data_IF_596691993563
#
_entry.id   IF_596691993563
#
_cell.length_a   1.000
_cell.length_b   1.000
_cell.length_c   1.000
_cell.angle_alpha   90.00
_cell.angle_beta   90.00
_cell.angle_gamma   90.00
#
_symmetry.space_group_name_H-M   'P 1'
#
loop_
_entity.id
_entity.type
_entity.pdbx_description
1 polymer ?
#
# COMPACT_ATOMS: atom_id res chain seq x y z
N UNK A 1 18.11 -12.25 -3.49
CA UNK A 1 17.37 -11.75 -3.00
C UNK A 1 16.53 -12.95 -2.30
N UNK A 2 15.73 -13.21 -1.20
CA UNK A 2 14.81 -13.96 -1.09
C UNK A 2 13.65 -13.53 -1.11
N UNK A 3 12.21 -14.78 -1.81
CA UNK A 3 11.33 -14.04 -2.18
C UNK A 3 10.44 -13.41 -0.63
N UNK A 4 10.68 -13.63 0.46
CA UNK A 4 10.34 -13.33 1.57
C UNK A 4 10.83 -11.75 1.79
N UNK A 5 12.17 -11.59 1.14
CA UNK A 5 12.59 -9.98 1.22
C UNK A 5 12.03 -8.88 -0.20
N UNK A 6 11.47 -9.81 -1.36
CA UNK A 6 10.93 -9.27 -2.70
C UNK A 6 9.46 -8.84 -1.71
N UNK A 7 8.72 -9.69 -0.60
CA UNK A 7 7.58 -9.62 -0.58
C UNK A 7 7.69 -8.47 0.23
N UNK A 8 8.46 -8.09 1.51
CA UNK A 8 8.64 -6.98 2.29
C UNK A 8 8.63 -5.53 1.60
N UNK A 9 9.19 -6.17 0.67
CA UNK A 9 9.95 -4.41 -0.40
C UNK A 9 8.26 -4.20 -1.02
N UNK A 10 7.64 -4.80 -1.61
CA UNK A 10 6.07 -4.56 -2.26
C UNK A 10 5.54 -4.07 -0.94
N UNK A 11 5.48 -5.01 0.02
CA UNK A 11 4.23 -4.84 0.99
C UNK A 11 4.27 -2.85 1.83
N UNK A 12 6.27 -2.62 1.57
CA UNK A 12 6.74 -1.00 2.36
C UNK A 12 6.17 -0.62 1.13
N UNK A 13 6.29 -1.11 -0.49
CA UNK A 13 5.72 0.24 -1.30
C UNK A 13 4.46 0.63 -1.43
N UNK A 14 3.34 -0.51 -0.84
CA UNK A 14 1.76 -0.34 -1.04
C UNK A 14 1.76 0.92 -0.08
N UNK A 15 2.05 0.27 1.31
CA UNK A 15 2.22 1.20 2.50
C UNK A 15 2.47 2.64 2.48
N UNK A 16 3.62 3.23 1.64
CA UNK A 16 4.03 4.12 1.15
C UNK A 16 2.81 4.98 -0.15
N UNK A 17 2.29 4.33 -0.86
CA UNK A 17 1.75 4.77 -1.41
C UNK A 17 0.10 5.07 -1.10
N UNK A 18 -0.51 4.22 -0.06
CA UNK A 18 -1.34 4.45 1.16
C UNK A 18 -1.32 5.80 1.69
N UNK A 19 -0.01 5.69 2.60
CA UNK A 19 0.29 7.73 3.46
C UNK A 19 0.57 8.30 2.31
N UNK A 20 0.86 8.54 1.06
CA UNK A 20 1.09 9.32 0.40
C UNK A 20 -0.25 9.93 -0.34
N UNK A 21 -0.91 9.22 -0.72
CA UNK A 21 -2.59 9.34 -0.94
C UNK A 21 -3.75 10.14 0.41
N UNK A 22 -3.39 9.37 1.50
CA UNK A 22 -3.74 9.80 3.02
C UNK A 22 -3.57 10.92 2.98
N UNK A 23 -2.44 11.65 3.02
CA UNK A 23 -1.37 13.08 3.45
C UNK A 23 -1.30 13.67 1.80
N UNK A 24 -2.02 13.27 0.67
CA UNK A 24 -1.69 14.21 -0.44
C UNK A 24 -1.44 15.84 0.06
N UNK A 25 -2.52 15.76 0.26
CA UNK A 25 -2.90 17.66 0.90
C UNK A 25 -1.97 18.42 1.71
N UNK A 26 -1.60 17.31 2.64
CA UNK A 26 -0.47 17.67 3.05
C UNK A 26 0.85 18.20 2.05
N UNK A 27 1.18 17.29 1.53
CA UNK A 27 2.25 17.08 0.13
C UNK A 27 2.52 17.75 -1.14
N UNK A 28 1.08 18.32 -1.44
CA UNK A 28 1.42 19.57 -1.79
C UNK A 28 1.11 20.89 -1.14
N UNK A 29 0.35 20.88 -0.23
CA UNK A 29 0.75 21.96 0.62
C UNK A 29 2.50 22.80 0.83
N UNK A 30 3.09 21.52 0.94
CA UNK A 30 5.10 22.02 1.56
C UNK A 30 5.50 22.08 -0.24
N UNK A 31 4.49 21.17 -1.34
CA UNK A 31 5.69 21.32 -2.73
C UNK A 31 7.03 20.44 -2.57
N UNK A 32 8.08 21.44 -3.65
CA UNK A 32 9.45 21.10 -3.57
C UNK A 32 9.88 22.14 -2.33
N UNK A 33 9.50 22.26 -1.52
CA UNK A 33 10.09 23.47 -0.19
C UNK A 33 10.34 22.55 0.70
N UNK A 34 11.77 23.12 1.45
CA UNK A 34 11.85 22.67 2.79
C UNK A 34 11.25 23.60 3.73
N UNK A 35 10.68 22.68 4.57
CA UNK A 35 9.35 23.17 5.84
C UNK A 35 10.24 22.73 7.46
N UNK A 36 10.04 23.58 8.12
CA UNK A 36 10.42 23.69 9.74
C UNK A 36 9.40 22.84 10.41
N UNK A 37 9.37 21.48 10.95
CA UNK A 37 8.58 20.85 12.28
C UNK A 37 8.10 21.98 13.32
N UNK A 38 8.93 23.13 13.83
CA UNK A 38 8.25 23.56 14.41
C UNK A 38 7.56 24.91 13.97
N UNK A 39 7.37 24.95 12.77
CA UNK A 39 6.52 25.82 12.40
C UNK A 39 5.20 24.87 11.98
N UNK A 40 5.30 23.84 11.76
CA UNK A 40 3.81 22.90 11.37
C UNK A 40 3.54 22.08 12.45
N UNK A 41 2.93 22.67 13.89
CA UNK A 41 2.67 22.24 15.30
C UNK A 41 1.20 21.14 14.86
N UNK A 42 0.85 21.59 13.80
CA UNK A 42 -0.37 20.78 13.98
C UNK A 42 -0.32 19.51 13.39
N UNK A 43 1.01 19.13 12.63
CA UNK A 43 1.22 18.37 11.41
C UNK A 43 2.80 17.18 11.99
N UNK A 44 2.77 17.22 13.19
CA UNK A 44 4.28 16.78 13.89
C UNK A 44 3.74 15.27 13.85
N UNK A 45 2.92 14.42 14.14
CA UNK A 45 2.55 13.23 13.86
C UNK A 45 2.84 13.02 12.28
N UNK A 46 1.96 13.35 11.24
CA UNK A 46 2.52 13.50 10.03
C UNK A 46 3.52 13.49 9.55
N UNK A 47 4.09 14.29 10.14
CA UNK A 47 6.07 14.39 9.83
C UNK A 47 6.80 13.18 10.18
N UNK A 48 6.22 12.90 11.32
CA UNK A 48 7.17 11.59 11.85
C UNK A 48 6.89 10.29 11.03
N UNK A 49 5.39 10.24 10.83
CA UNK A 49 5.02 8.96 10.14
C UNK A 49 5.19 9.16 8.47
N UNK A 50 5.51 10.10 7.71
CA UNK A 50 5.72 10.28 6.42
C UNK A 50 7.56 9.78 6.69
N UNK A 51 8.17 10.19 7.44
CA UNK A 51 9.44 10.17 7.81
C UNK A 51 9.86 9.13 8.09
N UNK A 52 9.14 8.01 8.65
CA UNK A 52 9.08 6.59 9.38
C UNK A 52 9.06 5.87 7.76
N UNK A 53 8.75 6.33 6.94
CA UNK A 53 8.15 5.56 5.69
C UNK A 53 9.39 5.89 4.69
N UNK A 54 9.77 6.82 4.64
CA UNK A 54 10.99 7.25 4.16
C UNK A 54 10.32 8.53 2.68
N UNK A 55 9.24 8.84 3.13
CA UNK A 55 8.62 9.65 2.01
C UNK A 55 9.24 11.36 2.24
N UNK A 56 9.59 11.44 3.47
CA UNK A 56 10.19 12.74 4.00
C UNK A 56 11.61 12.57 4.44
N UNK A 57 12.57 13.25 3.90
CA UNK A 57 14.06 13.42 4.79
C UNK A 57 14.31 15.01 5.28
N UNK A 58 15.49 14.77 6.20
CA UNK A 58 16.12 15.99 6.24
C UNK A 58 16.72 16.52 5.57
N UNK A 59 16.23 17.83 5.06
CA UNK A 59 16.91 18.58 4.41
C UNK A 59 18.15 19.01 4.20
N UNK A 60 19.42 18.99 3.75
CA UNK A 60 20.70 19.14 3.67
C UNK A 60 21.23 20.59 4.37
N UNK A 61 20.40 21.40 4.45
CA UNK A 61 20.63 22.42 5.36
C UNK A 61 20.82 22.71 7.00
N UNK A 62 21.92 23.10 7.02
CA UNK A 62 22.28 22.97 8.59
C UNK A 62 21.85 24.55 9.13
N UNK A 63 20.75 24.99 9.68
CA UNK A 63 20.18 26.12 10.15
C UNK A 63 20.04 26.11 11.90
N UNK A 64 20.66 25.35 12.20
CA UNK A 64 20.95 25.13 13.76
C UNK A 64 19.97 23.65 14.35
N UNK A 65 19.79 24.17 15.51
CA UNK A 65 18.88 23.07 16.59
C UNK A 65 17.43 22.10 16.01
N UNK A 66 17.25 23.04 14.75
CA UNK A 66 15.82 22.91 14.52
C UNK A 66 15.65 22.19 13.32
N UNK A 67 15.33 20.76 12.91
CA UNK A 67 15.63 20.31 11.41
C UNK A 67 14.83 20.65 10.58
N UNK A 68 15.10 21.03 9.62
CA UNK A 68 14.12 21.51 8.39
C UNK A 68 14.08 20.08 7.14
N UNK A 69 12.72 19.67 6.51
CA UNK A 69 12.55 18.93 6.02
C UNK A 69 11.86 18.80 4.70
N UNK A 70 12.42 17.77 3.82
CA UNK A 70 11.32 18.20 2.41
C UNK A 70 11.19 16.59 2.07
N UNK A 71 10.31 16.74 1.10
CA UNK A 71 9.58 15.29 0.29
C UNK A 71 10.94 14.81 -0.28
N UNK A 72 11.38 13.35 -0.13
CA UNK A 72 12.19 12.48 -0.51
C UNK A 72 11.71 12.51 -1.72
N UNK A 73 13.16 12.13 -2.99
CA UNK A 73 12.31 11.81 -4.33
C UNK A 73 11.88 10.71 -4.29
N UNK A 74 11.18 9.69 -3.41
CA UNK A 74 10.86 8.74 -3.38
C UNK A 74 8.98 8.72 -3.27
N UNK A 75 9.37 9.97 -1.79
CA UNK A 75 8.27 10.60 -1.73
C UNK A 75 7.03 11.66 -2.95
N UNK A 76 8.12 12.11 -4.35
CA UNK A 76 7.64 12.77 -5.36
C UNK A 76 7.42 11.73 -6.19
N UNK A 77 7.93 10.42 -6.42
CA UNK A 77 7.59 9.86 -7.37
C UNK A 77 6.31 8.96 -7.48
N UNK A 78 6.09 9.06 -5.85
CA UNK A 78 4.73 8.27 -5.65
C UNK A 78 3.50 9.59 -5.70
N UNK A 79 3.80 10.35 -5.52
CA UNK A 79 3.02 11.68 -5.08
C UNK A 79 2.85 11.96 -6.78
N UNK A 80 3.76 12.04 -7.07
CA UNK A 80 3.22 11.70 -8.76
C UNK A 80 2.77 10.78 -9.67
N UNK A 81 3.13 10.21 -9.18
CA UNK A 81 2.56 8.90 -10.02
C UNK A 81 0.55 8.50 -9.64
N UNK A 82 0.57 8.70 -8.41
CA UNK A 82 -0.87 9.00 -7.61
C UNK A 82 -1.22 10.48 -9.03
N UNK A 83 -0.86 11.25 -8.92
CA UNK A 83 -1.28 12.65 -9.56
C UNK A 83 -1.92 12.47 -11.20
N UNK A 84 -0.85 11.44 -11.70
CA UNK A 84 -0.53 10.89 -13.06
C UNK A 84 -1.93 9.48 -13.00
N UNK A 85 -2.79 9.38 -12.32
CA UNK A 85 -3.54 8.16 -11.74
C UNK A 85 -2.87 7.14 -12.84
N UNK A 86 -1.58 7.16 -12.15
CA UNK A 86 -1.07 5.86 -12.90
C UNK A 86 -1.11 4.53 -11.86
N UNK A 87 -1.73 4.55 -10.87
CA UNK A 87 -1.94 3.61 -10.12
C UNK A 87 -3.64 3.16 -10.01
N UNK A 88 -4.00 2.22 -10.31
CA UNK A 88 -5.40 2.02 -10.94
C UNK A 88 -5.86 1.44 -10.07
N UNK A 89 -5.56 1.18 -8.83
CA UNK A 89 -6.51 1.56 -7.32
C UNK A 89 -5.13 1.82 -6.49
N UNK A 90 -5.95 2.62 -6.13
CA UNK A 90 -5.07 3.02 -4.65
C UNK A 90 -5.57 2.77 -3.46
N UNK A 91 -4.27 1.69 -2.65
CA UNK A 91 -4.42 0.93 -1.60
C UNK A 91 -5.11 1.96 -0.11
N UNK A 92 -6.21 1.79 0.29
CA UNK A 92 -6.46 2.23 1.53
C UNK A 92 -5.79 1.50 2.76
N UNK A 93 -5.93 1.51 3.93
CA UNK A 93 -5.61 0.93 4.90
C UNK A 93 -6.35 -0.39 5.42
N UNK A 94 -7.66 -0.47 5.20
CA UNK A 94 -8.48 -1.92 5.35
C UNK A 94 -7.31 -2.94 4.21
N UNK A 95 -7.37 -2.36 2.82
CA UNK A 95 -6.62 -2.70 1.63
C UNK A 95 -4.96 -3.63 2.01
N UNK A 96 -4.28 -2.68 2.56
CA UNK A 96 -3.06 -2.67 3.17
C UNK A 96 -3.06 -3.64 3.94
N UNK A 97 -3.76 -3.74 4.80
CA UNK A 97 -4.09 -4.58 6.18
C UNK A 97 -4.57 -6.39 5.30
N UNK A 98 -5.08 -5.91 4.47
CA UNK A 98 -5.84 -7.49 4.33
C UNK A 98 -4.74 -7.63 2.77
N UNK A 99 -3.74 -7.34 2.35
CA UNK A 99 -2.74 -7.85 1.59
C UNK A 99 -2.00 -8.51 2.35
N UNK A 100 -1.13 -7.91 3.35
CA UNK A 100 0.01 -8.29 4.67
C UNK A 100 -0.81 -9.52 5.13
N UNK A 101 -1.54 -9.35 5.65
CA UNK A 101 -2.32 -10.59 6.51
C UNK A 101 -2.50 -12.13 5.94
N UNK A 102 -2.45 -12.06 4.45
CA UNK A 102 -2.71 -13.09 3.38
C UNK A 102 -1.72 -12.72 1.90
N UNK A 103 -0.46 -12.00 2.38
CA UNK A 103 0.50 -12.33 1.48
C UNK A 103 0.57 -13.24 0.55
N UNK A 104 0.85 -14.32 1.52
CA UNK A 104 1.41 -16.12 0.73
C UNK A 104 0.09 -16.14 -0.14
N UNK A 105 -1.24 -15.71 0.49
CA UNK A 105 -1.68 -16.58 -0.75
C UNK A 105 -1.99 -15.87 -1.68
N UNK A 106 -2.18 -14.32 -1.60
CA UNK A 106 -2.44 -13.34 -2.51
C UNK A 106 -1.53 -13.87 -4.01
N UNK A 107 0.10 -13.93 -3.38
CA UNK A 107 1.13 -14.11 -4.40
C UNK A 107 0.83 -15.69 -4.77
N UNK A 108 0.02 -16.35 -4.94
CA UNK A 108 -0.10 -17.75 -4.77
C UNK A 108 -1.28 -18.26 -5.78
N UNK A 109 -2.04 -17.24 -5.60
CA UNK A 109 -3.42 -17.58 -6.29
C UNK A 109 -3.30 -16.45 -7.42
N UNK A 110 -3.07 -15.12 -7.25
CA UNK A 110 -3.37 -13.87 -7.87
C UNK A 110 -2.49 -14.31 -9.65
N UNK A 111 -1.29 -14.85 -9.66
CA UNK A 111 -0.80 -15.30 -10.73
C UNK A 111 -1.15 -16.60 -11.62
N UNK A 112 -1.76 -17.58 -11.19
CA UNK A 112 -2.20 -18.71 -11.61
C UNK A 112 -3.35 -19.75 -11.72
N UNK A 113 -4.42 -18.84 -11.44
CA UNK A 113 -5.32 -19.77 -11.27
C UNK A 113 -6.42 -18.27 -11.36
N UNK A 114 -7.39 -18.54 -12.49
CA UNK A 114 -8.78 -18.09 -13.35
C UNK A 114 -9.93 -17.91 -12.15
N UNK A 115 -10.17 -19.33 -11.29
CA UNK A 115 -10.96 -19.23 -10.19
C UNK A 115 -10.42 -20.52 -9.14
N UNK A 116 -10.47 -20.21 -7.95
CA UNK A 116 -10.27 -21.45 -6.92
C UNK A 116 -11.27 -22.00 -5.66
N UNK A 117 -11.01 -22.81 -4.91
CA UNK A 117 -11.34 -22.99 -3.84
C UNK A 117 -10.89 -22.57 -2.86
N UNK A 118 -11.47 -21.76 -2.12
CA UNK A 118 -10.73 -21.20 -0.68
C UNK A 118 -10.38 -22.29 0.27
N UNK A 119 -10.96 -23.33 0.15
CA UNK A 119 -10.37 -24.69 1.08
C UNK A 119 -8.63 -25.23 0.08
N UNK A 120 -8.53 -25.43 -0.74
CA UNK A 120 -7.34 -25.78 -1.90
C UNK A 120 -6.05 -24.63 -1.28
N UNK A 121 -6.69 -23.70 -0.75
CA UNK A 121 -5.44 -22.56 -0.27
C UNK A 121 -5.32 -22.21 0.51
N UNK A 122 -6.41 -23.18 2.14
CA UNK A 122 -6.20 -23.00 3.36
C UNK A 122 -6.57 -21.68 4.18
N UNK A 123 -7.47 -21.03 2.89
CA UNK A 123 -8.17 -19.91 3.36
C UNK A 123 -9.88 -20.32 4.38
N UNK A 124 -9.41 -19.73 5.38
CA UNK A 124 -10.72 -19.59 6.63
C UNK A 124 -11.28 -18.62 6.37
N UNK A 125 -12.69 -18.28 7.00
CA UNK A 125 -13.60 -17.83 6.60
C UNK A 125 -13.57 -16.17 7.23
N UNK A 126 -12.48 -15.81 7.87
CA UNK A 126 -11.80 -14.56 8.39
C UNK A 126 -10.83 -14.07 6.99
N UNK A 127 -10.18 -15.04 6.49
CA UNK A 127 -9.34 -14.31 5.50
C UNK A 127 -10.01 -13.92 4.20
N UNK A 128 -11.00 -15.01 4.18
CA UNK A 128 -12.04 -14.93 2.73
C UNK A 128 -12.79 -13.57 3.09
N UNK A 129 -13.13 -13.25 4.47
CA UNK A 129 -13.89 -12.23 4.69
C UNK A 129 -13.15 -10.91 4.37
N UNK A 130 -11.40 -11.21 5.03
CA UNK A 130 -10.69 -9.74 4.94
C UNK A 130 -10.59 -9.79 3.43
N UNK A 131 -10.26 -10.67 2.36
CA UNK A 131 -10.19 -10.38 1.52
C UNK A 131 -11.24 -10.01 0.26
N UNK A 132 -12.26 -10.45 0.34
CA UNK A 132 -13.71 -9.92 -0.31
C UNK A 132 -13.82 -8.45 -0.11
N UNK A 133 -14.02 -8.37 1.61
CA UNK A 133 -14.42 -6.93 1.93
C UNK A 133 -13.45 -5.91 1.72
N UNK A 134 -12.30 -6.19 1.38
CA UNK A 134 -10.93 -5.21 1.01
C UNK A 134 -11.30 -5.34 -0.72
N UNK A 135 -12.01 -5.90 -1.33
CA UNK A 135 -12.30 -6.11 -2.63
C UNK A 135 -10.96 -6.56 -3.46
N UNK A 136 -10.37 -7.67 -3.10
CA UNK A 136 -9.24 -8.54 -3.33
C UNK A 136 -9.40 -9.99 -4.22
N UNK A 137 -10.67 -10.24 -3.79
CA UNK A 137 -11.45 -11.32 -4.38
C UNK A 137 -12.81 -11.71 -4.03
N UNK A 138 -13.65 -11.83 -5.43
CA UNK A 138 -15.42 -12.26 -5.29
C UNK A 138 -15.58 -13.94 -5.59
N UNK A 139 -16.19 -14.08 -5.12
CA UNK A 139 -17.14 -15.18 -5.08
C UNK A 139 -18.09 -15.15 -6.73
N UNK A 140 -17.64 -16.67 -7.64
CA UNK A 140 -18.26 -16.61 -8.57
C UNK A 140 -19.03 -17.69 -8.18
N UNK A 141 -18.85 -18.59 -7.80
CA UNK A 141 -20.21 -19.61 -7.73
C UNK A 141 -20.17 -19.92 -6.48
N UNK A 142 -21.49 -20.01 -5.77
CA UNK A 142 -21.78 -20.68 -4.52
C UNK A 142 -22.20 -22.31 -4.60
N UNK A 143 -21.27 -23.51 -4.16
CA UNK A 143 -21.59 -24.40 -4.09
C UNK A 143 -21.63 -24.85 -3.25
N UNK A 144 -23.12 -25.24 -2.61
CA UNK A 144 -23.35 -25.51 -0.89
C UNK A 144 -22.79 -26.82 -0.52
N UNK A 145 -22.16 -27.88 -1.14
CA UNK A 145 -21.50 -28.82 -0.72
C UNK A 145 -19.92 -29.12 -1.11
N UNK A 146 -20.09 -28.12 -1.91
CA UNK A 146 -17.97 -28.42 -2.20
C UNK A 146 -17.15 -26.75 -2.05
N UNK A 147 -17.72 -26.24 -1.58
CA UNK A 147 -17.52 -24.62 -1.20
C UNK A 147 -17.47 -23.72 -2.23
N UNK A 148 -17.62 -22.66 -1.68
CA UNK A 148 -17.74 -21.51 -2.66
C UNK A 148 -16.32 -21.23 -3.66
N UNK A 149 -17.02 -21.08 -5.36
CA UNK A 149 -15.87 -20.46 -5.95
C UNK A 149 -15.41 -18.80 -5.90
N UNK A 150 -14.30 -18.74 -5.40
CA UNK A 150 -13.75 -17.56 -5.72
C UNK A 150 -12.76 -16.88 -6.78
N UNK A 151 -12.77 -16.08 -7.34
CA UNK A 151 -11.77 -15.09 -8.25
C UNK A 151 -10.75 -14.31 -7.15
N UNK A 152 -10.17 -13.64 -7.84
CA UNK A 152 -9.26 -12.14 -7.51
C UNK A 152 -9.53 -11.45 -8.50
N UNK A 153 -10.48 -10.29 -8.39
CA UNK A 153 -10.63 -9.29 -8.86
C UNK A 153 -9.40 -8.51 -9.62
N UNK A 154 -9.64 -7.47 -10.50
CA UNK A 154 -8.40 -6.60 -11.17
C UNK A 154 -7.88 -5.79 -9.98
N UNK A 155 -8.49 -5.37 -8.94
CA UNK A 155 -7.79 -4.81 -7.96
C UNK A 155 -6.70 -5.36 -6.88
N UNK A 156 -6.93 -6.68 -7.32
CA UNK A 156 -5.98 -7.61 -6.66
C UNK A 156 -4.81 -8.10 -7.97
N UNK A 157 -4.78 -7.87 -9.48
CA UNK A 157 -3.78 -8.03 -10.18
C UNK A 157 -3.09 -6.32 -10.48
N UNK A 158 -3.45 -5.23 -9.81
CA UNK A 158 -3.27 -3.81 -10.39
C UNK A 158 -2.21 -3.74 -8.88
N UNK A 159 -2.68 -4.94 -7.59
CA UNK A 159 -1.59 -4.40 -6.21
C UNK A 159 -0.85 -5.37 -6.75
N UNK A 160 -0.62 -6.34 -7.08
CA UNK A 160 0.33 -7.48 -7.62
C UNK A 160 1.76 -7.01 -8.82
N UNK A 161 1.16 -6.00 -9.71
CA UNK A 161 1.70 -4.93 -10.26
C UNK A 161 2.51 -4.19 -9.57
N UNK A 162 1.94 -3.71 -8.41
CA UNK A 162 2.92 -2.54 -7.97
C UNK A 162 3.89 -3.05 -6.85
N UNK A 163 3.20 -4.18 -6.70
CA UNK A 163 4.07 -5.48 -5.66
C UNK A 163 5.63 -5.24 -6.35
N UNK A 164 5.66 -5.62 -7.47
CA UNK A 164 6.45 -6.61 -8.29
C UNK A 164 7.39 -5.63 -9.15
N UNK A 165 7.02 -4.34 -9.06
CA UNK A 165 8.02 -3.06 -9.59
C UNK A 165 9.02 -2.71 -8.80
#
# INVERSE_FOLDING_TARGET
>A
MSEKENGRIGLERLRQIALVDEHRAFLKRIGDKTFRIRHIREDKGTVWTLSNAGLLEEAPIDTGPVKDYQISQRGEEILDAIDDDRYPAIPDEDLVFAVERNWDTIMTIGYRVESFSASNFGLHGSSIRSLRDAGLIERVEERPREGNLWKCTDTTLDILEVIEE
#
